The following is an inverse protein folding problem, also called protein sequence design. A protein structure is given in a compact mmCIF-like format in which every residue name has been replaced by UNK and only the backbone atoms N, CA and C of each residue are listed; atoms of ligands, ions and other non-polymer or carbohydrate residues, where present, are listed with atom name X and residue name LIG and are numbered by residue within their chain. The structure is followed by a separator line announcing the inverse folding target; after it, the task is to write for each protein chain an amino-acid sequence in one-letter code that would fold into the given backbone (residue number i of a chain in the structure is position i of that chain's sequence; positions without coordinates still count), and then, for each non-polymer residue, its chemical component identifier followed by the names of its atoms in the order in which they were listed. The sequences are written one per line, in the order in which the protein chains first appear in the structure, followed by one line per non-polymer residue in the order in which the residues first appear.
data_IF_744571186251
#
_entry.id   IF_744571186251
#
_cell.length_a   1.000
_cell.length_b   1.000
_cell.length_c   1.000
_cell.angle_alpha   90.00
_cell.angle_beta   90.00
_cell.angle_gamma   90.00
#
_symmetry.space_group_name_H-M   'P 1'
#
loop_
_entity.id
_entity.type
_entity.pdbx_description
1 polymer ?
#
# COMPACT_ATOMS: atom_id res chain seq x y z
N UNK A 1 -22.05 28.52 -18.59
CA UNK A 1 -22.66 28.08 -17.53
C UNK A 1 -22.18 28.14 -16.27
N UNK A 2 -21.96 29.04 -15.34
CA UNK A 2 -20.92 28.64 -14.32
C UNK A 2 -21.26 27.41 -13.57
N UNK A 3 -20.32 26.32 -13.01
CA UNK A 3 -20.62 25.95 -12.46
C UNK A 3 -20.49 25.83 -10.70
N UNK A 4 -20.66 25.14 -9.59
CA UNK A 4 -20.43 25.29 -8.55
C UNK A 4 -20.24 24.02 -7.94
N UNK A 5 -18.89 23.42 -8.52
CA UNK A 5 -18.98 21.69 -7.56
C UNK A 5 -18.75 21.62 -5.48
N UNK A 6 -19.65 21.33 -5.43
CA UNK A 6 -19.46 21.04 -3.84
C UNK A 6 -19.08 19.34 -3.60
N UNK A 7 -17.71 18.91 -2.95
CA UNK A 7 -17.39 17.84 -2.33
C UNK A 7 -17.81 17.81 -1.07
N UNK A 8 -17.89 16.44 -0.61
CA UNK A 8 -17.51 15.84 0.94
C UNK A 8 -16.15 16.05 1.37
N UNK A 9 -15.56 15.78 2.40
CA UNK A 9 -14.25 15.62 2.93
C UNK A 9 -14.63 14.24 3.80
N UNK A 10 -13.92 13.15 3.72
CA UNK A 10 -13.48 11.73 4.31
C UNK A 10 -13.67 10.74 3.92
N UNK A 11 -13.49 9.52 4.68
CA UNK A 11 -13.77 8.40 4.23
C UNK A 11 -15.26 8.05 4.48
N UNK A 12 -15.52 6.60 3.25
CA UNK A 12 -17.03 6.74 3.15
C UNK A 12 -16.70 4.78 3.19
N UNK A 13 -16.90 4.14 3.32
CA UNK A 13 -16.03 2.74 2.89
C UNK A 13 -14.63 2.65 2.77
N UNK A 14 -14.50 1.99 2.03
CA UNK A 14 -13.35 2.32 0.89
C UNK A 14 -12.87 3.60 -0.10
N UNK A 15 -14.11 4.54 0.17
CA UNK A 15 -14.02 5.79 -0.93
C UNK A 15 -13.48 7.02 0.15
N UNK A 16 -12.47 7.58 -0.82
CA UNK A 16 -11.86 8.59 -0.16
C UNK A 16 -12.37 9.80 -0.73
N UNK A 17 -13.14 10.37 0.33
CA UNK A 17 -13.72 12.12 -0.41
C UNK A 17 -12.94 13.20 -0.16
N UNK A 18 -12.01 13.56 -0.86
CA UNK A 18 -10.98 14.32 -1.07
C UNK A 18 -11.63 16.05 -0.67
N UNK A 19 -13.02 16.25 -0.69
CA UNK A 19 -12.81 17.89 -0.96
C UNK A 19 -13.18 18.32 -1.83
N UNK A 20 -11.92 19.61 -2.09
CA UNK A 20 -11.46 20.01 -3.84
C UNK A 20 -12.74 20.92 -4.06
N UNK A 21 -13.85 21.29 -3.31
CA UNK A 21 -14.81 21.84 -4.13
C UNK A 21 -14.68 23.78 -4.83
N UNK A 22 -15.10 23.70 -6.39
CA UNK A 22 -14.59 23.98 -6.96
C UNK A 22 -15.68 25.06 -7.79
N UNK A 23 -15.17 26.14 -7.55
CA UNK A 23 -15.80 27.14 -8.70
C UNK A 23 -15.05 27.44 -10.41
N UNK A 24 -15.83 27.34 -11.23
CA UNK A 24 -16.06 27.25 -12.34
C UNK A 24 -16.73 28.33 -13.51
N UNK A 25 -16.05 29.09 -13.97
CA UNK A 25 -17.01 30.16 -14.88
C UNK A 25 -17.71 29.65 -16.14
N UNK A 26 -18.49 30.20 -16.68
CA UNK A 26 -19.41 29.84 -18.02
C UNK A 26 -18.21 29.19 -19.14
N UNK A 27 -16.53 29.97 -19.09
CA UNK A 27 -15.84 29.81 -20.45
C UNK A 27 -14.85 28.03 -19.71
N UNK A 28 -15.11 27.59 -18.87
CA UNK A 28 -14.84 26.32 -17.95
C UNK A 28 -13.31 26.71 -16.90
N UNK A 29 -13.30 27.73 -17.10
CA UNK A 29 -11.67 28.40 -16.04
C UNK A 29 -12.35 28.11 -14.87
N UNK A 30 -11.44 27.32 -14.12
CA UNK A 30 -11.38 27.06 -12.79
C UNK A 30 -11.35 28.03 -11.78
N UNK A 31 -11.78 28.84 -11.30
CA UNK A 31 -11.52 30.27 -10.51
C UNK A 31 -11.30 29.95 -9.24
N UNK A 32 -11.50 29.17 -8.29
CA UNK A 32 -11.50 28.76 -7.28
C UNK A 32 -11.31 26.98 -6.90
N UNK A 33 -10.56 26.31 -6.11
CA UNK A 33 -10.08 24.90 -5.42
C UNK A 33 -10.10 25.28 -3.83
N UNK A 34 -11.05 24.64 -3.40
CA UNK A 34 -11.12 24.98 -1.69
C UNK A 34 -9.73 23.47 -1.41
N UNK A 35 -9.49 23.53 -0.37
CA UNK A 35 -8.35 22.47 -0.25
C UNK A 35 -8.47 20.63 -0.39
N UNK A 36 -7.71 20.33 0.08
CA UNK A 36 -7.87 18.93 -0.19
C UNK A 36 -7.49 18.03 1.01
N UNK A 37 -8.29 17.17 1.51
CA UNK A 37 -8.38 16.40 2.64
C UNK A 37 -8.91 17.45 3.49
N UNK A 38 -9.19 18.69 4.04
CA UNK A 38 -9.59 19.77 5.00
C UNK A 38 -10.61 20.10 4.61
N UNK A 39 -11.71 20.48 5.77
CA UNK A 39 -12.94 21.14 5.64
C UNK A 39 -12.42 22.67 5.40
N UNK A 40 -12.99 23.17 4.29
CA UNK A 40 -12.94 24.44 4.02
C UNK A 40 -14.18 25.53 3.52
N UNK A 41 -14.16 26.54 3.80
CA UNK A 41 -15.36 27.33 3.22
C UNK A 41 -15.30 28.55 2.86
N UNK A 42 -15.47 28.57 1.16
CA UNK A 42 -15.67 30.23 1.01
C UNK A 42 -16.67 30.94 0.65
N UNK A 43 -16.85 32.35 0.36
CA UNK A 43 -18.00 33.14 0.57
C UNK A 43 -17.42 33.63 -0.85
N UNK A 44 -18.38 33.90 -2.30
CA UNK A 44 -17.91 34.32 -3.35
C UNK A 44 -19.15 35.25 -3.60
N UNK A 45 -19.11 36.34 -4.63
CA UNK A 45 -19.91 36.83 -5.31
C UNK A 45 -21.07 36.65 -6.61
N UNK A 46 -21.85 36.71 -7.08
CA UNK A 46 -21.90 36.42 -8.54
C UNK A 46 -21.50 37.10 -9.54
N UNK A 47 -20.71 38.18 -9.26
CA UNK A 47 -20.02 39.25 -9.83
C UNK A 47 -18.67 38.42 -10.25
N UNK A 48 -17.92 37.60 -9.50
CA UNK A 48 -16.82 36.62 -9.32
C UNK A 48 -16.82 35.42 -10.43
N UNK A 49 -17.79 35.00 -10.53
CA UNK A 49 -18.41 34.40 -11.48
C UNK A 49 -18.73 34.68 -12.96
N UNK A 50 -18.58 35.86 -13.09
CA UNK A 50 -18.34 36.33 -14.19
C UNK A 50 -17.90 37.15 -14.91
N UNK A 51 -16.62 37.31 -14.14
CA UNK A 51 -15.38 38.06 -14.20
C UNK A 51 -14.92 37.55 -15.88
N UNK A 52 -14.47 38.15 -16.69
CA UNK A 52 -13.48 38.50 -17.80
C UNK A 52 -12.44 38.25 -17.42
N UNK A 53 -11.83 38.46 -16.42
CA UNK A 53 -10.39 38.32 -15.87
C UNK A 53 -10.11 37.27 -14.81
N UNK A 54 -10.12 36.31 -14.79
CA UNK A 54 -10.43 35.22 -13.37
C UNK A 54 -8.54 35.33 -13.17
N UNK A 55 -8.70 35.50 -11.98
CA UNK A 55 -7.20 35.36 -11.29
C UNK A 55 -7.46 34.01 -10.28
N UNK A 56 -7.39 33.04 -10.81
CA UNK A 56 -7.25 31.46 -10.15
C UNK A 56 -6.77 31.06 -9.29
N UNK A 57 -7.65 31.07 -7.94
CA UNK A 57 -6.67 30.53 -6.98
C UNK A 57 -7.12 29.07 -7.03
N UNK A 58 -5.98 28.36 -7.22
CA UNK A 58 -6.50 27.03 -7.54
C UNK A 58 -4.61 26.67 -7.23
N UNK A 59 -5.08 25.30 -6.10
CA UNK A 59 -3.41 24.88 -5.71
C UNK A 59 -2.70 23.70 -6.35
N UNK A 60 -2.61 23.59 -7.56
CA UNK A 60 -1.72 22.36 -7.89
C UNK A 60 -0.66 21.86 -7.21
N UNK A 61 -0.69 20.49 -6.92
CA UNK A 61 -0.20 19.34 -6.26
C UNK A 61 0.36 18.41 -7.65
N UNK A 62 1.68 17.61 -7.17
CA UNK A 62 2.28 16.68 -7.87
C UNK A 62 1.27 15.51 -6.91
N UNK A 63 1.20 14.43 -7.87
CA UNK A 63 0.42 13.30 -7.82
C UNK A 63 0.98 12.68 -6.80
N UNK A 64 2.58 12.64 -6.38
CA UNK A 64 3.02 12.06 -5.39
C UNK A 64 2.81 12.56 -3.90
N UNK A 65 2.65 13.91 -3.75
CA UNK A 65 2.12 15.02 -2.62
C UNK A 65 0.80 14.66 -2.68
N UNK A 66 -0.29 14.78 -3.71
CA UNK A 66 -1.51 14.38 -3.09
C UNK A 66 -1.53 12.63 -2.74
N UNK A 67 -0.56 11.76 -3.13
CA UNK A 67 -1.00 10.58 -2.44
C UNK A 67 -0.49 10.27 -1.39
N UNK A 68 0.84 10.94 -0.69
CA UNK A 68 1.07 11.32 0.46
C UNK A 68 -0.33 12.04 1.50
N UNK A 69 -0.83 13.29 1.01
CA UNK A 69 -1.65 13.61 1.47
C UNK A 69 -3.22 12.54 1.66
N UNK A 70 -3.59 11.89 0.77
CA UNK A 70 -4.30 10.84 0.98
C UNK A 70 -3.99 9.80 1.58
N UNK A 71 -2.97 9.05 1.95
CA UNK A 71 -2.70 8.11 2.40
C UNK A 71 -2.46 8.20 4.23
N UNK A 72 -2.10 9.72 4.73
CA UNK A 72 -1.94 10.51 5.84
C UNK A 72 -3.37 10.39 5.99
N UNK A 73 -4.36 10.91 5.20
CA UNK A 73 -5.59 11.72 5.63
C UNK A 73 -6.26 10.18 5.79
N UNK A 74 -6.88 9.38 5.16
CA UNK A 74 -7.39 8.20 5.47
C UNK A 74 -6.71 7.15 6.93
N UNK A 75 -5.20 7.44 6.61
CA UNK A 75 -4.94 6.95 8.19
C UNK A 75 -5.04 7.47 9.28
N UNK A 76 -5.56 8.79 9.38
CA UNK A 76 -6.69 9.87 10.60
C UNK A 76 -7.55 9.31 10.68
N UNK A 77 -8.36 9.52 9.80
CA UNK A 77 -9.71 8.97 9.87
C UNK A 77 -10.20 7.34 10.54
N UNK A 78 -9.46 6.75 9.52
CA UNK A 78 -9.57 5.35 10.06
C UNK A 78 -9.61 5.45 11.26
N UNK A 79 -7.87 5.56 11.54
CA UNK A 79 -7.79 5.71 13.21
C UNK A 79 -8.48 6.35 14.22
N UNK A 80 -8.64 7.54 13.75
CA UNK A 80 -9.65 8.32 15.10
C UNK A 80 -10.61 7.91 15.41
N UNK A 81 -11.51 7.14 14.46
CA UNK A 81 -12.92 7.14 14.17
C UNK A 81 -13.45 6.38 14.80
N UNK A 82 -12.22 5.07 14.57
CA UNK A 82 -12.73 3.45 14.81
C UNK A 82 -12.33 3.53 16.45
N UNK A 83 -12.92 1.94 17.21
CA UNK A 83 -12.60 2.33 18.78
C UNK A 83 -11.34 2.35 19.10
N UNK A 84 -10.31 1.56 18.65
CA UNK A 84 -8.95 1.90 18.97
C UNK A 84 -8.40 3.39 17.94
N UNK A 85 -7.65 3.65 19.06
CA UNK A 85 -7.27 5.17 19.05
C UNK A 85 -5.21 5.10 18.30
N UNK A 86 -5.02 3.78 18.74
CA UNK A 86 -3.23 3.92 17.85
C UNK A 86 -3.44 3.15 16.76
N UNK A 87 -1.77 2.95 16.23
CA UNK A 87 -1.69 2.33 15.18
C UNK A 87 -0.49 1.17 15.59
N UNK A 88 -0.72 -0.45 15.54
CA UNK A 88 0.77 -0.72 15.38
C UNK A 88 1.46 -1.19 14.05
N UNK A 89 2.30 -1.26 13.68
CA UNK A 89 2.87 -1.66 12.17
C UNK A 89 4.31 -2.58 12.37
N UNK A 90 3.92 -2.97 11.88
CA UNK A 90 5.10 -4.66 11.51
C UNK A 90 6.25 -3.82 11.10
N UNK A 91 7.70 -4.17 11.88
CA UNK A 91 8.82 -3.61 11.11
C UNK A 91 9.66 -4.79 11.01
N UNK A 92 9.36 -5.13 9.24
CA UNK A 92 10.41 -6.18 8.77
C UNK A 92 11.39 -5.44 8.49
N UNK A 93 12.08 -4.49 8.28
CA UNK A 93 13.04 -3.79 7.71
C UNK A 93 12.97 -3.36 6.04
N UNK A 94 11.67 -3.42 5.77
CA UNK A 94 11.45 -3.19 4.33
C UNK A 94 11.29 -1.58 4.15
N UNK A 95 11.41 -0.83 3.08
CA UNK A 95 10.84 0.40 2.77
C UNK A 95 9.44 0.75 3.11
N UNK A 96 8.24 -0.44 2.88
CA UNK A 96 6.93 -0.07 2.98
C UNK A 96 6.76 0.08 4.67
N UNK A 97 7.44 -0.73 5.65
CA UNK A 97 6.68 -0.75 6.75
C UNK A 97 7.55 0.53 7.54
N UNK A 98 8.65 1.09 6.60
CA UNK A 98 9.20 2.64 7.32
C UNK A 98 8.56 3.48 7.14
N UNK A 99 8.03 3.48 5.58
CA UNK A 99 7.12 4.27 5.26
C UNK A 99 5.93 4.77 5.58
N UNK A 100 5.06 3.72 5.95
CA UNK A 100 3.68 3.88 6.97
C UNK A 100 4.04 3.99 8.38
N UNK A 101 5.13 3.54 9.18
CA UNK A 101 5.31 4.03 10.17
C UNK A 101 5.07 5.51 10.25
N UNK A 102 6.48 6.17 9.17
CA UNK A 102 6.32 7.52 8.85
C UNK A 102 5.45 8.45 9.02
N UNK A 103 4.52 7.90 7.82
CA UNK A 103 2.86 8.40 7.70
C UNK A 103 2.12 8.38 8.83
N UNK A 104 2.07 6.94 9.11
CA UNK A 104 1.32 7.10 10.71
C UNK A 104 1.64 8.11 11.65
N UNK A 105 3.07 7.98 11.61
CA UNK A 105 3.26 9.30 13.04
C UNK A 105 3.25 11.10 12.18
N UNK A 106 3.17 11.13 10.96
CA UNK A 106 2.81 12.39 10.65
C UNK A 106 1.31 12.79 10.69
N UNK A 107 0.50 11.39 10.45
CA UNK A 107 -0.95 11.24 10.60
C UNK A 107 -1.51 11.57 12.19
N UNK A 108 -0.77 10.88 12.78
CA UNK A 108 -1.40 10.41 14.25
C UNK A 108 -0.84 11.10 15.38
N UNK A 109 0.42 11.51 15.34
CA UNK A 109 1.52 11.90 16.04
C UNK A 109 2.30 10.49 16.65
N UNK A 110 3.36 11.06 17.10
CA UNK A 110 4.79 9.63 17.68
C UNK A 110 4.17 8.83 19.26
N UNK A 111 2.96 9.51 19.57
CA UNK A 111 2.47 8.93 20.88
C UNK A 111 1.20 7.72 20.77
N UNK A 112 0.98 7.98 19.89
CA UNK A 112 0.05 7.19 19.52
C UNK A 112 0.20 5.60 17.69
N UNK A 113 1.36 5.73 17.71
CA UNK A 113 1.74 5.09 16.72
C UNK A 113 3.08 4.26 17.36
N UNK A 114 3.27 3.04 17.59
CA UNK A 114 4.19 1.83 17.57
C UNK A 114 4.64 1.12 16.40
N UNK A 115 5.79 0.38 16.47
CA UNK A 115 6.54 -0.57 15.90
C UNK A 115 6.31 -1.69 16.48
N UNK A 116 5.92 -3.36 16.17
CA UNK A 116 6.52 -4.05 16.70
C UNK A 116 7.72 -4.51 15.89
N UNK A 117 8.78 -5.38 15.94
CA UNK A 117 9.79 -6.21 15.36
C UNK A 117 9.31 -7.67 15.74
N UNK A 118 9.09 -8.71 15.56
CA UNK A 118 9.03 -9.92 15.55
C UNK A 118 10.39 -10.78 14.86
N UNK A 119 11.38 -11.11 15.95
CA UNK A 119 12.33 -11.65 15.50
C UNK A 119 12.11 -13.33 14.96
N UNK A 120 12.88 -13.80 14.26
CA UNK A 120 13.10 -15.19 13.77
C UNK A 120 14.81 -15.11 13.83
N UNK A 121 14.59 -16.94 13.67
CA UNK A 121 16.14 -17.50 12.89
C UNK A 121 16.30 -17.17 12.08
N UNK A 122 15.54 -16.39 11.03
CA UNK A 122 15.65 -16.14 9.30
C UNK A 122 15.74 -14.89 9.04
N UNK A 123 16.22 -14.01 10.25
CA UNK A 123 16.19 -12.60 10.38
C UNK A 123 17.86 -12.32 10.14
N UNK A 124 18.07 -11.73 9.17
CA UNK A 124 19.62 -11.10 9.26
C UNK A 124 20.15 -10.28 10.49
N UNK A 125 21.25 -10.53 11.08
CA UNK A 125 21.62 -10.00 12.26
C UNK A 125 21.40 -8.71 12.33
N UNK A 126 21.75 -7.93 11.37
CA UNK A 126 21.81 -6.36 11.44
C UNK A 126 20.11 -6.17 11.33
N UNK A 127 19.35 -6.36 10.93
CA UNK A 127 17.89 -6.25 11.61
C UNK A 127 17.62 -5.50 11.55
N UNK A 128 17.36 -5.45 13.62
CA UNK A 128 17.15 -5.18 14.24
C UNK A 128 18.02 -3.22 14.57
N UNK A 129 19.03 -3.53 14.31
CA UNK A 129 20.34 -2.28 14.37
C UNK A 129 19.31 -1.12 13.29
N UNK A 130 18.90 -1.99 11.97
CA UNK A 130 18.55 -1.26 10.70
C UNK A 130 17.11 -0.33 11.50
N UNK A 131 16.37 -1.28 11.79
CA UNK A 131 15.32 -0.66 12.40
C UNK A 131 15.04 0.24 13.50
N UNK A 132 16.00 -0.06 14.38
CA UNK A 132 16.05 0.74 15.59
C UNK A 132 17.25 2.46 15.43
N UNK A 133 17.65 2.29 13.96
CA UNK A 133 18.50 3.66 13.22
C UNK A 133 17.66 4.51 13.02
N UNK A 134 16.54 3.62 12.23
CA UNK A 134 15.13 4.21 11.85
C UNK A 134 14.47 5.04 12.36
N UNK A 135 13.69 3.91 13.44
CA UNK A 135 12.75 4.78 14.68
C UNK A 135 13.41 5.68 15.82
N UNK A 136 14.34 5.44 15.86
CA UNK A 136 15.26 6.41 17.44
C UNK A 136 14.67 7.72 17.31
N UNK A 137 15.38 8.24 16.20
CA UNK A 137 15.46 9.27 15.84
C UNK A 137 13.54 10.60 15.74
N UNK A 138 12.71 9.27 14.90
CA UNK A 138 11.65 9.65 14.93
C UNK A 138 10.70 9.87 16.54
N UNK A 139 11.25 9.29 17.57
CA UNK A 139 10.97 9.14 19.11
C UNK A 139 9.79 8.54 18.89
N UNK A 140 9.44 7.07 18.06
CA UNK A 140 8.31 6.18 18.08
C UNK A 140 8.55 5.13 18.73
N UNK A 141 8.41 4.73 19.69
CA UNK A 141 8.11 3.24 20.51
C UNK A 141 8.44 1.89 19.74
N UNK A 142 9.60 1.38 19.82
CA UNK A 142 9.58 -0.29 19.45
C UNK A 142 9.44 -1.28 20.27
N UNK A 143 8.56 -1.97 20.22
CA UNK A 143 8.21 -3.22 20.41
C UNK A 143 8.88 -4.17 20.13
N UNK A 144 9.64 -5.56 20.58
CA UNK A 144 10.46 -6.57 20.24
C UNK A 144 9.71 -8.09 20.76
N UNK A 145 9.87 -8.79 19.87
CA UNK A 145 9.21 -10.27 20.03
C UNK A 145 10.17 -11.21 20.15
N UNK A 146 10.67 -11.93 20.78
CA UNK A 146 11.25 -13.22 20.39
C UNK A 146 10.66 -14.21 19.86
N UNK A 147 10.14 -14.94 18.48
CA UNK A 147 9.79 -15.85 17.79
C UNK A 147 9.95 -17.14 18.38
N UNK A 148 11.38 -17.71 18.75
CA UNK A 148 12.00 -18.67 18.60
C UNK A 148 11.51 -19.06 20.50
N UNK A 149 10.82 -20.25 20.59
CA UNK A 149 10.17 -20.97 21.73
C UNK A 149 10.34 -22.34 21.50
N UNK A 150 10.03 -23.15 22.16
CA UNK A 150 9.90 -24.63 22.63
C UNK A 150 8.42 -24.72 21.33
N UNK A 151 7.54 -23.94 21.79
CA UNK A 151 6.08 -24.55 20.94
C UNK A 151 6.11 -24.22 19.68
N UNK A 152 6.84 -23.11 19.26
CA UNK A 152 7.25 -23.30 17.49
C UNK A 152 7.49 -24.39 17.05
N UNK A 153 9.20 -24.18 17.68
CA UNK A 153 9.83 -25.41 17.55
C UNK A 153 9.07 -27.15 17.47
N UNK A 154 8.44 -27.21 18.73
CA UNK A 154 7.66 -28.42 18.33
C UNK A 154 6.58 -28.54 17.67
N UNK A 155 5.60 -27.34 17.17
CA UNK A 155 4.93 -27.38 16.05
C UNK A 155 5.65 -27.91 14.98
N UNK A 156 7.02 -27.24 14.55
CA UNK A 156 7.34 -27.09 13.39
C UNK A 156 8.25 -28.87 13.02
N UNK A 157 8.61 -29.19 13.95
CA UNK A 157 9.40 -30.72 14.05
C UNK A 157 8.38 -31.87 13.92
N UNK A 158 6.81 -31.37 14.53
CA UNK A 158 6.11 -32.54 14.06
C UNK A 158 5.74 -32.89 12.16
N UNK A 159 5.77 -31.42 11.79
CA UNK A 159 5.62 -31.54 10.41
C UNK A 159 6.51 -31.63 9.26
N UNK A 160 7.85 -31.84 10.12
CA UNK A 160 8.96 -31.99 8.91
C UNK A 160 9.25 -33.19 8.55
N UNK A 161 8.65 -34.52 8.47
CA UNK A 161 8.51 -35.90 7.86
C UNK A 161 7.45 -35.70 6.71
N UNK A 162 6.43 -34.16 6.57
CA UNK A 162 5.95 -34.28 5.53
C UNK A 162 5.89 -33.22 4.35
N UNK A 163 7.31 -31.78 4.90
CA UNK A 163 6.73 -30.45 4.71
C UNK A 163 8.27 -30.12 4.11
N UNK A 164 7.81 -29.62 3.10
CA UNK A 164 9.50 -28.52 2.66
C UNK A 164 9.69 -27.51 3.41
N UNK A 165 10.99 -26.64 3.25
CA UNK A 165 11.69 -25.68 3.41
C UNK A 165 10.29 -24.46 3.35
N UNK A 166 9.47 -23.83 2.35
CA UNK A 166 8.83 -23.01 2.22
C UNK A 166 7.55 -22.92 3.11
N UNK A 167 7.32 -24.59 3.70
CA UNK A 167 6.20 -24.48 4.29
C UNK A 167 6.59 -24.49 6.19
N UNK A 168 7.80 -24.40 5.87
CA UNK A 168 8.51 -23.92 7.51
C UNK A 168 8.46 -22.44 7.45
N UNK A 169 8.95 -21.41 6.42
CA UNK A 169 8.98 -20.12 6.41
C UNK A 169 7.83 -19.55 6.25
N UNK A 170 6.98 -20.31 6.09
CA UNK A 170 5.20 -20.06 5.89
C UNK A 170 4.99 -19.54 7.13
N UNK A 171 5.22 -20.70 7.96
CA UNK A 171 4.67 -21.40 8.86
C UNK A 171 5.11 -19.94 10.39
N UNK A 172 6.13 -19.85 10.36
CA UNK A 172 6.54 -18.92 11.28
C UNK A 172 6.33 -17.14 10.95
N UNK A 173 5.97 -17.21 9.80
CA UNK A 173 5.00 -15.74 8.99
C UNK A 173 4.27 -15.56 9.49
N UNK A 174 3.32 -16.82 9.76
CA UNK A 174 1.84 -17.05 10.42
C UNK A 174 1.85 -16.87 11.88
N UNK A 175 2.89 -17.17 12.76
CA UNK A 175 3.27 -17.11 13.80
C UNK A 175 3.51 -15.36 13.95
N UNK A 176 4.21 -15.00 13.36
CA UNK A 176 4.52 -13.62 13.34
C UNK A 176 2.92 -12.82 13.43
N UNK A 177 2.05 -13.19 12.65
CA UNK A 177 0.54 -12.31 11.96
C UNK A 177 -0.01 -12.41 13.25
N UNK A 178 0.15 -13.51 13.94
CA UNK A 178 -0.54 -14.10 15.27
C UNK A 178 -0.26 -13.34 16.59
N UNK A 179 1.68 -13.01 16.56
CA UNK A 179 1.70 -12.39 17.46
C UNK A 179 1.58 -10.61 17.02
N UNK A 180 1.66 -10.11 16.07
CA UNK A 180 1.58 -8.72 15.76
C UNK A 180 -0.12 -8.82 15.89
N UNK A 181 -1.28 -9.32 15.95
CA UNK A 181 -2.70 -9.34 16.16
C UNK A 181 -2.80 -8.89 17.83
N UNK A 182 -2.51 -10.23 18.11
CA UNK A 182 -2.21 -10.46 19.76
C UNK A 182 -1.59 -9.52 20.51
N UNK A 183 -0.71 -8.40 20.20
CA UNK A 183 0.14 -7.36 20.72
C UNK A 183 -0.86 -6.28 20.14
N UNK A 184 -1.06 -5.77 19.02
CA UNK A 184 -2.03 -4.94 18.31
C UNK A 184 -3.21 -5.06 19.86
N UNK A 185 -3.69 -5.59 19.63
CA UNK A 185 -5.12 -5.92 20.71
C UNK A 185 -4.61 -5.46 22.18
N UNK A 186 -3.81 -6.41 22.96
CA UNK A 186 -3.18 -5.64 23.47
C UNK A 186 -3.07 -4.37 24.18
N UNK A 187 -2.27 -3.37 23.07
CA UNK A 187 -2.17 -1.98 23.31
C UNK A 187 -3.28 -1.10 23.07
N UNK A 188 -4.52 -2.14 22.66
CA UNK A 188 -5.60 -1.08 21.93
C UNK A 188 -5.08 -0.35 20.85
N UNK A 189 -4.30 -0.96 20.11
CA UNK A 189 -4.25 -0.55 18.78
C UNK A 189 -4.79 -1.67 16.98
N UNK A 190 -4.88 -0.74 16.36
CA UNK A 190 -4.66 -0.78 14.83
C UNK A 190 -3.75 -1.65 14.48
N UNK A 191 -3.94 -3.30 14.27
CA UNK A 191 -2.49 -3.80 13.45
C UNK A 191 -2.74 -3.27 11.79
N UNK A 192 -1.98 -2.78 11.22
CA UNK A 192 -1.42 -1.53 10.17
C UNK A 192 -0.80 -2.29 9.40
N UNK A 193 -0.99 -2.67 7.97
CA UNK A 193 -0.38 -3.53 7.11
C UNK A 193 0.58 -2.55 6.20
N UNK A 194 1.58 -3.47 6.16
CA UNK A 194 2.62 -2.35 4.93
C UNK A 194 2.56 -3.12 3.76
N UNK A 195 1.65 -4.07 3.74
CA UNK A 195 1.63 -4.67 2.01
C UNK A 195 0.90 -3.20 0.83
N UNK A 196 1.70 -3.50 -0.21
CA UNK A 196 1.59 -2.46 -1.31
C UNK A 196 0.42 -3.46 -2.66
N UNK A 197 -0.14 -2.77 -3.50
CA UNK A 197 -0.58 -3.20 -4.40
C UNK A 197 0.18 -3.91 -5.46
N UNK A 198 1.31 -4.15 -5.79
CA UNK A 198 2.10 -5.23 -6.45
C UNK A 198 1.92 -6.43 -5.57
N UNK A 199 2.41 -6.19 -4.55
CA UNK A 199 2.63 -7.48 -3.68
C UNK A 199 1.12 -8.72 -3.41
N UNK A 200 0.00 -7.60 -3.21
CA UNK A 200 -1.83 -8.84 -3.35
C UNK A 200 -1.88 -8.43 -4.37
N UNK A 201 -1.74 -7.91 -5.52
CA UNK A 201 -1.89 -8.23 -6.60
C UNK A 201 -1.43 -9.80 -7.06
N UNK A 202 -0.48 -9.96 -6.75
CA UNK A 202 0.38 -11.21 -7.38
C UNK A 202 0.54 -12.16 -6.06
N UNK A 203 -0.09 -12.04 -4.95
CA UNK A 203 0.43 -12.65 -3.98
C UNK A 203 1.48 -13.28 -3.58
N UNK A 204 2.39 -12.37 -2.81
CA UNK A 204 3.75 -12.56 -3.25
C UNK A 204 4.08 -12.71 -1.61
N UNK A 205 3.36 -12.09 -0.57
CA UNK A 205 3.47 -12.58 0.79
C UNK A 205 2.70 -13.87 1.00
N UNK A 206 3.43 -14.72 0.72
CA UNK A 206 3.22 -16.38 0.93
C UNK A 206 1.81 -16.50 2.04
N UNK A 207 1.14 -15.97 2.72
CA UNK A 207 0.29 -16.12 3.64
C UNK A 207 -1.02 -14.91 3.85
N UNK A 208 -2.25 -15.93 2.82
CA UNK A 208 -3.56 -15.67 2.89
C UNK A 208 -3.62 -15.27 4.37
N UNK A 209 -3.33 -15.91 5.27
CA UNK A 209 -3.41 -15.61 7.11
C UNK A 209 -2.98 -14.64 7.09
N UNK A 210 -2.08 -13.40 6.44
CA UNK A 210 -1.39 -12.69 7.37
C UNK A 210 -2.15 -11.57 6.24
N UNK A 211 -3.14 -11.83 5.48
CA UNK A 211 -3.53 -10.57 4.85
C UNK A 211 -5.11 -10.66 5.48
N UNK A 212 -5.89 -11.70 5.90
CA UNK A 212 -7.22 -11.45 6.63
C UNK A 212 -6.94 -11.45 8.03
N UNK A 213 -6.20 -11.20 8.82
CA UNK A 213 -5.54 -10.68 10.14
C UNK A 213 -5.08 -8.81 10.32
N UNK A 214 -4.92 -9.14 9.55
CA UNK A 214 -4.25 -7.25 8.90
C UNK A 214 -5.75 -6.19 9.07
N UNK A 215 -6.05 -5.68 9.97
CA UNK A 215 -7.05 -4.90 9.78
C UNK A 215 -7.26 -4.01 8.57
N UNK A 216 -6.27 -3.10 8.97
CA UNK A 216 -5.87 -2.03 7.83
C UNK A 216 -5.01 -2.16 7.03
N UNK A 217 -4.89 -1.97 5.86
CA UNK A 217 -4.35 -2.20 4.77
C UNK A 217 -3.80 -0.61 3.90
N UNK A 218 -3.43 0.29 4.48
CA UNK A 218 -3.75 1.40 3.43
C UNK A 218 -2.89 1.92 2.22
N UNK A 219 -1.87 0.85 1.85
CA UNK A 219 -0.94 0.47 0.79
C UNK A 219 -1.33 -0.13 -0.38
N UNK A 220 -2.03 -1.21 -0.06
CA UNK A 220 -2.64 -2.11 -1.26
C UNK A 220 -3.31 -1.94 -2.64
N UNK A 221 -3.10 -0.61 -2.69
CA UNK A 221 -3.60 0.58 -3.85
C UNK A 221 -2.12 1.52 -4.80
N UNK A 222 -1.27 1.27 -4.08
CA UNK A 222 -0.46 1.84 -4.17
C UNK A 222 0.98 0.63 -4.61
N UNK A 223 0.97 0.75 -5.88
CA UNK A 223 2.16 0.19 -6.53
C UNK A 223 3.58 0.81 -5.95
N UNK A 224 4.45 -0.47 -6.17
CA UNK A 224 5.53 -0.69 -4.78
C UNK A 224 6.48 0.52 -5.96
N UNK A 225 6.41 0.67 -7.19
CA UNK A 225 7.22 1.81 -7.28
C UNK A 225 7.15 2.89 -7.16
N UNK A 226 5.70 3.30 -6.91
CA UNK A 226 5.25 4.54 -6.59
C UNK A 226 5.83 4.50 -5.22
N UNK A 227 5.14 3.71 -3.77
CA UNK A 227 6.25 4.17 -3.01
C UNK A 227 7.60 4.30 -2.75
N UNK A 228 8.19 4.19 -3.50
CA UNK A 228 10.13 4.05 -3.92
C UNK A 228 9.97 5.90 -4.21
N UNK A 229 9.31 5.85 -5.30
CA UNK A 229 9.48 8.09 -5.57
C UNK A 229 8.61 8.40 -4.60
N UNK A 230 7.54 7.91 -3.59
CA UNK A 230 7.06 9.00 -2.87
C UNK A 230 8.36 9.20 -1.59
N UNK A 231 9.08 7.80 -1.14
CA UNK A 231 9.87 7.68 -0.50
C UNK A 231 11.41 8.67 -0.67
N UNK A 232 11.56 8.79 -2.07
CA UNK A 232 12.37 9.48 -2.60
C UNK A 232 12.35 11.28 -2.75
N UNK A 233 11.03 11.51 -2.86
CA UNK A 233 10.20 12.94 -2.76
C UNK A 233 10.41 13.15 -1.35
N UNK A 234 10.15 12.30 -0.39
CA UNK A 234 10.30 12.99 1.43
C UNK A 234 11.12 12.85 1.76
N UNK A 235 12.36 12.51 1.06
CA UNK A 235 13.79 12.54 1.31
C UNK A 235 13.85 14.22 0.80
N UNK A 236 13.71 13.88 -0.56
CA UNK A 236 14.18 15.77 -0.82
C UNK A 236 13.54 16.68 -0.51
N UNK A 237 12.06 16.63 -0.17
CA UNK A 237 11.24 17.22 0.97
C UNK A 237 11.77 18.03 2.30
N UNK A 238 13.06 17.42 2.83
CA UNK A 238 12.89 17.63 4.52
C UNK A 238 14.81 17.29 4.23
N UNK A 239 15.15 18.39 5.01
CA UNK A 239 16.63 18.68 5.49
C UNK A 239 17.28 17.39 5.63
N UNK A 240 16.53 16.06 5.99
CA UNK A 240 17.88 15.16 6.44
C UNK A 240 16.85 14.07 5.84
N UNK A 241 17.55 13.67 5.06
CA UNK A 241 16.80 12.11 4.60
C UNK A 241 16.31 11.17 5.66
N UNK A 242 15.16 10.83 5.71
CA UNK A 242 14.15 10.01 6.54
C UNK A 242 14.59 8.45 6.12
N UNK A 243 14.85 8.22 5.45
CA UNK A 243 14.86 6.78 4.76
C UNK A 243 16.23 6.47 4.28
N UNK A 244 16.67 5.68 4.51
CA UNK A 244 18.22 5.18 3.99
C UNK A 244 18.48 5.32 2.59
N UNK A 245 18.92 6.16 1.79
CA UNK A 245 19.32 5.70 0.12
C UNK A 245 19.28 4.17 0.26
N UNK A 246 20.12 3.51 0.47
CA UNK A 246 20.37 1.94 0.31
C UNK A 246 19.14 1.47 0.61
N UNK A 247 18.40 1.72 1.46
CA UNK A 247 17.41 1.07 1.41
C UNK A 247 16.08 1.22 -0.02
N UNK A 248 16.50 2.93 -0.59
CA UNK A 248 15.28 3.14 -1.38
C UNK A 248 15.89 2.44 -2.67
N UNK A 249 17.25 2.40 -3.05
CA UNK A 249 17.86 1.61 -3.96
C UNK A 249 17.31 0.39 -4.05
N UNK A 250 17.95 -0.31 -3.02
CA UNK A 250 17.51 -1.46 -2.57
C UNK A 250 15.97 -2.40 -3.23
N UNK A 251 15.38 -0.99 -2.74
CA UNK A 251 13.59 -1.11 -3.46
C UNK A 251 13.20 -1.34 -4.18
N UNK A 252 13.88 -0.23 -5.30
CA UNK A 252 14.49 0.08 -6.60
C UNK A 252 14.77 -0.70 -7.23
N UNK A 253 15.58 -1.53 -6.81
CA UNK A 253 16.68 -2.42 -8.13
C UNK A 253 15.57 -4.10 -7.36
N UNK A 254 14.55 -4.03 -6.80
CA UNK A 254 14.12 -5.32 -6.31
C UNK A 254 13.61 -5.93 -7.19
N UNK A 255 14.06 -7.36 -6.87
CA UNK A 255 13.45 -8.37 -8.23
C UNK A 255 12.62 -9.47 -7.71
N UNK A 256 11.02 -9.75 -8.35
CA UNK A 256 11.04 -10.76 -8.32
C UNK A 256 12.04 -12.03 -8.35
N UNK A 257 11.59 -13.02 -7.35
CA UNK A 257 12.37 -13.95 -6.87
C UNK A 257 12.01 -15.41 -7.92
N UNK A 258 13.15 -16.16 -8.26
CA UNK A 258 13.00 -17.08 -9.63
C UNK A 258 11.62 -17.94 -9.27
N UNK A 259 11.30 -17.67 -8.25
CA UNK A 259 9.84 -18.95 -8.11
C UNK A 259 8.68 -18.65 -8.35
N UNK A 260 8.21 -16.90 -8.34
CA UNK A 260 7.41 -16.73 -8.96
C UNK A 260 7.36 -16.17 -10.70
N UNK A 261 8.85 -16.48 -11.56
CA UNK A 261 8.74 -16.46 -13.12
C UNK A 261 9.75 -17.68 -13.54
N UNK A 262 8.80 -18.38 -13.95
CA UNK A 262 9.97 -19.77 -14.37
C UNK A 262 10.94 -19.68 -15.50
N UNK A 263 11.31 -18.28 -16.01
CA UNK A 263 11.85 -17.88 -16.77
C UNK A 263 13.47 -17.36 -16.36
N UNK A 264 13.75 -17.58 -15.93
CA UNK A 264 15.62 -17.44 -15.22
C UNK A 264 15.86 -16.29 -15.21
N UNK A 265 15.22 -15.18 -15.79
CA UNK A 265 15.60 -13.68 -15.68
C UNK A 265 15.05 -12.91 -14.17
N UNK A 266 15.45 -12.18 -13.94
CA UNK A 266 15.21 -11.18 -13.03
C UNK A 266 14.55 -10.72 -13.25
N UNK A 267 13.26 -10.45 -12.79
CA UNK A 267 12.40 -8.77 -13.13
C UNK A 267 12.07 -7.74 -12.30
N UNK A 268 12.53 -6.71 -12.82
CA UNK A 268 12.41 -5.91 -12.10
C UNK A 268 11.15 -5.43 -11.29
N UNK A 269 10.62 -5.07 -10.19
CA UNK A 269 9.07 -4.72 -9.76
C UNK A 269 8.58 -3.39 -10.96
N UNK A 270 9.49 -2.58 -11.01
CA UNK A 270 8.98 -1.20 -12.07
C UNK A 270 8.31 -1.88 -13.28
N UNK A 271 8.96 -2.86 -13.65
CA UNK A 271 8.42 -3.36 -15.43
C UNK A 271 7.17 -4.80 -14.86
N UNK A 272 7.20 -4.94 -13.38
CA UNK A 272 6.12 -5.63 -13.25
C UNK A 272 4.98 -4.77 -13.07
N UNK A 273 4.96 -3.57 -11.91
CA UNK A 273 4.38 -2.68 -12.03
C UNK A 273 3.35 -1.61 -13.64
N UNK A 274 4.68 -1.50 -14.48
CA UNK A 274 3.73 -1.02 -15.46
C UNK A 274 3.10 -2.31 -16.52
N UNK A 275 3.08 -3.28 -16.47
CA UNK A 275 2.30 -4.09 -17.13
C UNK A 275 1.07 -4.51 -16.40
N UNK A 276 0.89 -4.76 -14.90
CA UNK A 276 -0.48 -4.42 -13.82
C UNK A 276 -1.08 -3.23 -14.27
N UNK A 277 -0.41 -2.13 -14.39
CA UNK A 277 -1.16 -0.85 -14.59
C UNK A 277 -1.66 -0.60 -16.31
N UNK A 278 -0.91 -1.15 -17.03
CA UNK A 278 -1.67 -1.29 -18.19
C UNK A 278 -2.71 -2.44 -18.58
N UNK A 279 -2.59 -3.08 -17.68
CA UNK A 279 -3.76 -4.15 -17.62
C UNK A 279 -4.80 -4.01 -17.09
N UNK A 280 -4.79 -3.31 -15.60
CA UNK A 280 -5.70 -3.13 -14.86
C UNK A 280 -6.50 -2.08 -14.81
N UNK A 281 -5.34 -0.38 -14.89
CA UNK A 281 -6.08 0.69 -15.16
C UNK A 281 -5.85 1.33 -16.44
N UNK A 282 -5.19 0.88 -17.54
CA UNK A 282 -5.35 1.34 -18.96
C UNK A 282 -6.25 0.51 -19.80
N UNK A 283 -6.74 -0.77 -19.33
CA UNK A 283 -8.07 -1.43 -19.98
C UNK A 283 -7.10 -1.94 -21.25
N UNK A 284 -5.61 -2.13 -21.40
CA UNK A 284 -5.04 -2.79 -22.42
C UNK A 284 -5.27 -4.49 -22.63
N UNK A 285 -5.63 -4.92 -23.91
CA UNK A 285 -5.89 -6.59 -23.49
C UNK A 285 -4.60 -6.66 -23.31
N UNK A 286 -4.25 -8.40 -22.68
CA UNK A 286 -3.06 -9.22 -22.82
C UNK A 286 -2.59 -8.68 -24.13
N UNK A 287 -3.12 -8.97 -25.26
CA UNK A 287 -2.20 -8.90 -26.56
C UNK A 287 -1.63 -7.74 -27.37
N UNK A 288 -2.05 -6.54 -26.87
CA UNK A 288 -1.50 -5.36 -27.14
C UNK A 288 -0.10 -5.21 -25.98
N UNK A 289 -0.26 -5.59 -24.47
CA UNK A 289 0.81 -5.60 -23.61
C UNK A 289 1.46 -6.40 -24.01
N UNK A 290 1.65 -7.71 -24.62
CA UNK A 290 2.80 -8.40 -24.95
C UNK A 290 3.11 -7.68 -26.12
N UNK A 291 2.59 -7.44 -27.00
CA UNK A 291 2.96 -7.05 -28.23
C UNK A 291 4.12 -5.78 -28.11
N UNK A 292 3.54 -4.93 -26.83
CA UNK A 292 4.75 -4.09 -26.86
C UNK A 292 6.00 -4.63 -25.22
N UNK A 293 5.90 -5.71 -24.94
CA UNK A 293 6.34 -6.24 -23.96
C UNK A 293 7.62 -6.60 -24.32
N UNK A 294 8.90 -6.71 -23.58
CA UNK A 294 10.16 -7.63 -23.79
C UNK A 294 10.20 -8.83 -23.29
N UNK A 295 9.19 -8.77 -22.70
CA UNK A 295 9.42 -10.40 -22.18
C UNK A 295 7.74 -10.84 -22.74
N UNK A 296 6.86 -11.18 -23.23
CA UNK A 296 5.24 -11.36 -23.63
C UNK A 296 5.20 -12.58 -22.69
N UNK A 297 6.11 -13.67 -22.42
CA UNK A 297 5.73 -14.77 -21.50
C UNK A 297 5.49 -14.12 -19.70
N UNK A 298 6.16 -13.10 -19.64
CA UNK A 298 6.33 -12.85 -18.13
C UNK A 298 5.07 -11.84 -18.26
N UNK A 299 4.52 -11.07 -18.92
CA UNK A 299 3.00 -11.03 -19.14
C UNK A 299 1.72 -11.44 -19.30
N UNK A 300 2.12 -13.01 -19.72
CA UNK A 300 1.00 -14.01 -19.83
C UNK A 300 0.84 -14.43 -18.12
N UNK A 301 2.42 -14.68 -17.45
CA UNK A 301 2.58 -15.39 -16.23
C UNK A 301 2.11 -14.61 -15.12
N UNK A 302 2.75 -12.97 -15.45
CA UNK A 302 2.05 -12.16 -14.43
C UNK A 302 0.06 -12.10 -14.14
N UNK A 303 -0.69 -11.44 -15.51
CA UNK A 303 -2.06 -12.23 -15.97
C UNK A 303 -2.49 -13.07 -15.24
N UNK A 304 -2.28 -14.44 -15.60
CA UNK A 304 -2.36 -15.69 -15.12
C UNK A 304 -2.61 -15.76 -13.48
N UNK A 305 -1.36 -15.06 -13.24
CA UNK A 305 -1.25 -15.06 -11.48
C UNK A 305 -2.23 -14.19 -11.01
N UNK A 306 -2.30 -13.06 -11.38
CA UNK A 306 -2.93 -11.54 -10.86
C UNK A 306 -4.83 -12.56 -10.54
N UNK A 307 -5.58 -13.12 -11.46
CA UNK A 307 -5.97 -13.75 -11.57
C UNK A 307 -6.30 -15.01 -10.35
N UNK A 308 -5.50 -15.84 -10.58
CA UNK A 308 -5.32 -16.57 -9.50
C UNK A 308 -5.49 -16.24 -8.07
N UNK A 309 -5.22 -15.07 -7.79
CA UNK A 309 -4.69 -14.63 -6.30
C UNK A 309 -6.17 -13.62 -6.18
N UNK A 310 -7.38 -14.13 -6.74
CA UNK A 310 -8.66 -13.58 -6.62
C UNK A 310 -9.05 -13.55 -5.11
N UNK A 311 -8.70 -15.42 -4.60
CA UNK A 311 -9.55 -15.32 -3.57
C UNK A 311 -8.40 -14.73 -2.37
N UNK A 312 -7.35 -14.73 -2.31
CA UNK A 312 -6.77 -14.03 -1.34
C UNK A 312 -6.73 -12.45 -1.37
N UNK A 313 -7.44 -11.83 -2.10
CA UNK A 313 -8.20 -10.79 -2.30
C UNK A 313 -8.81 -10.27 -1.37
N UNK A 314 -9.64 -11.11 -1.75
CA UNK A 314 -11.31 -10.89 -1.46
C UNK A 314 -11.03 -11.29 0.16
N UNK A 315 -10.32 -12.22 0.79
CA UNK A 315 -9.97 -11.73 2.41
C UNK A 315 -9.35 -11.38 2.81
N UNK A 316 -8.70 -10.15 2.10
CA UNK A 316 -7.81 -9.05 2.25
C UNK A 316 -8.96 -8.07 3.49
N UNK A 317 -8.14 -7.37 4.54
CA UNK A 317 -8.56 -6.34 5.26
C UNK A 317 -8.84 -4.90 4.66
N UNK A 318 -9.16 -4.25 4.90
CA UNK A 318 -9.98 -2.55 5.26
C UNK A 318 -8.61 -1.94 4.31
N UNK A 319 -8.96 -1.97 3.08
CA UNK A 319 -8.00 -0.70 1.84
C UNK A 319 -8.74 0.52 1.71
N UNK A 320 -8.05 1.60 1.42
CA UNK A 320 -8.90 2.45 0.64
C UNK A 320 -8.74 2.82 -0.77
N UNK A 321 -9.76 3.57 -1.61
CA UNK A 321 -9.32 3.20 -3.30
C UNK A 321 -8.55 4.56 -3.62
N UNK A 322 -7.74 4.44 -3.61
CA UNK A 322 -6.58 5.11 -3.71
C UNK A 322 -6.26 5.55 -5.32
N UNK A 323 -6.51 4.55 -6.38
CA UNK A 323 -6.19 4.84 -7.66
C UNK A 323 -7.53 4.67 -8.61
N UNK A 324 -7.35 4.68 -9.55
CA UNK A 324 -8.68 4.92 -10.68
C UNK A 324 -9.32 3.56 -10.69
N UNK A 325 -8.37 1.91 -10.33
CA UNK A 325 -8.96 0.86 -10.13
C UNK A 325 -8.45 -0.10 -8.66
N UNK A 326 -9.27 0.28 -7.96
CA UNK A 326 -8.85 -1.07 -6.59
C UNK A 326 -9.08 -1.98 -6.72
N UNK A 327 -8.99 -3.08 -6.06
CA UNK A 327 -9.25 -4.46 -5.83
C UNK A 327 -10.28 -4.62 -5.25
N UNK A 328 -10.73 -4.01 -4.39
CA UNK A 328 -11.71 -4.15 -3.28
C UNK A 328 -13.09 -3.77 -3.72
N UNK A 329 -13.16 -2.75 -4.32
CA UNK A 329 -14.24 -1.91 -5.24
C UNK A 329 -14.39 -1.92 -6.63
N UNK A 330 -13.42 -2.14 -7.46
CA UNK A 330 -13.30 -1.76 -9.05
C UNK A 330 -12.88 -3.36 -9.83
N UNK A 331 -12.29 -3.92 -9.01
CA UNK A 331 -11.44 -4.92 -10.22
C UNK A 331 -11.71 -6.26 -9.02
N UNK A 332 -12.87 -6.76 -9.38
CA UNK A 332 -13.36 -8.23 -8.98
C UNK A 332 -13.56 -9.35 -10.33
N UNK A 333 -13.02 -10.38 -9.70
CA UNK A 333 -12.91 -11.52 -10.78
C UNK A 333 -13.81 -12.80 -9.93
N UNK A 334 -14.07 -13.82 -10.86
CA UNK A 334 -14.73 -15.63 -10.12
C UNK A 334 -13.37 -15.47 -9.40
N UNK A 335 -13.72 -16.39 -8.15
CA UNK A 335 -12.86 -16.90 -7.47
C UNK A 335 -12.92 -18.25 -7.61
N UNK A 336 -13.93 -19.48 -8.18
CA UNK A 336 -14.15 -20.00 -8.44
C UNK A 336 -13.87 -20.53 -10.40
N UNK A 337 -12.98 -20.30 -10.71
CA UNK A 337 -12.40 -20.23 -11.78
C UNK A 337 -11.01 -21.18 -12.58
N UNK A 338 -10.81 -22.17 -12.80
CA UNK A 338 -9.76 -22.84 -13.41
C UNK A 338 -9.11 -21.36 -14.34
N UNK A 339 -7.99 -20.51 -13.98
CA UNK A 339 -7.30 -19.90 -14.79
C UNK A 339 -6.33 -20.38 -15.58
N UNK A 340 -5.94 -21.26 -14.90
CA UNK A 340 -4.85 -22.34 -16.04
C UNK A 340 -5.42 -22.76 -16.85
N UNK A 341 -6.64 -23.17 -17.23
CA UNK A 341 -7.28 -23.67 -18.55
C UNK A 341 -7.53 -22.56 -19.70
N UNK A 342 -7.72 -21.15 -19.14
CA UNK A 342 -8.02 -20.53 -19.99
C UNK A 342 -7.06 -19.65 -20.44
N UNK A 343 -7.55 -19.22 -21.85
CA UNK A 343 -6.74 -19.17 -23.24
C UNK A 343 -6.47 -17.56 -22.68
N UNK A 344 -5.15 -16.97 -21.98
CA UNK A 344 -4.84 -15.93 -21.50
C UNK A 344 -4.57 -14.84 -22.69
N UNK A 345 -4.86 -14.94 -23.73
CA UNK A 345 -5.07 -14.16 -24.72
C UNK A 345 -5.88 -13.23 -25.15
N UNK A 346 -6.99 -14.32 -24.91
CA UNK A 346 -8.82 -13.83 -24.88
C UNK A 346 -9.04 -12.50 -23.78
N UNK A 347 -8.18 -12.29 -22.91
CA UNK A 347 -8.74 -11.27 -21.88
C UNK A 347 -7.62 -9.84 -22.59
#
# INVERSE_FOLDING_TARGET
MPIVYVNHVGVSNSLLLEGCSALINAEGINLLTLRHFDEDQRVTSMNQLQSENPQPEYRTTTYLKHLYWAIKFVMQEFITTTPHKKALILMDGSLNSQLILFIAMKALGKERVAGLWVQSRWDSPYLKEHIQNFMTPLGVKLYSWNLENEIIDGFISQGEQLLDERWKMGTYDRFKSTIFISVAELLGAWPVSSIDKTQIALGIKDNIASFALTGFMPLTDVYQSQLVELAELLNASNERAIFPVSLIERAKNATLQKHFVNHGRETKISEIDDILRAYMEGNQSVKEIMADASNPELVATLIRRLHHEELNRVQAGFSPKLSNRSFQNDWLFPTVVDWGSIDIETL
#
